data_IF_578922437563
#
_entry.id   IF_578922437563
#
_cell.length_a   1.000
_cell.length_b   1.000
_cell.length_c   1.000
_cell.angle_alpha   90.00
_cell.angle_beta   90.00
_cell.angle_gamma   90.00
#
_symmetry.space_group_name_H-M   'P 1'
#
loop_
_entity.id
_entity.type
_entity.pdbx_description
1 polymer ?
#
# COMPACT_ATOMS: atom_id res chain seq x y z
N UNK A 1 -29.76 -3.64 -16.61
CA UNK A 1 -28.75 -4.21 -15.87
C UNK A 1 -27.56 -4.05 -15.80
N UNK A 2 -26.68 -3.47 -16.38
CA UNK A 2 -25.08 -3.41 -16.54
C UNK A 2 -24.20 -2.43 -15.77
N UNK A 3 -24.64 -1.09 -15.62
CA UNK A 3 -24.28 -0.01 -15.31
C UNK A 3 -23.55 0.08 -13.99
N UNK A 4 -24.28 -0.68 -13.14
CA UNK A 4 -23.94 -0.77 -11.85
C UNK A 4 -22.86 -1.33 -11.66
N UNK A 5 -22.35 -2.92 -12.31
CA UNK A 5 -21.40 -3.54 -12.08
C UNK A 5 -20.11 -3.07 -12.67
N UNK A 6 -19.97 -1.56 -13.09
CA UNK A 6 -18.99 -1.79 -13.39
C UNK A 6 -18.48 -0.30 -12.08
N UNK A 7 -19.03 0.17 -11.50
CA UNK A 7 -18.61 1.26 -10.55
C UNK A 7 -18.18 0.47 -9.21
N UNK A 8 -18.72 -1.00 -9.31
CA UNK A 8 -18.48 -1.92 -7.62
C UNK A 8 -17.16 -2.18 -7.95
N UNK A 9 -16.47 -2.47 -9.04
CA UNK A 9 -15.46 -2.93 -9.49
C UNK A 9 -13.95 -2.15 -9.78
N UNK A 10 -14.59 -0.64 -10.30
CA UNK A 10 -13.37 0.39 -10.55
C UNK A 10 -12.93 0.79 -9.23
N UNK A 11 -13.77 1.42 -7.87
CA UNK A 11 -12.63 1.48 -6.87
C UNK A 11 -11.68 0.38 -5.96
N UNK A 12 -11.99 -0.52 -5.85
CA UNK A 12 -11.01 -2.08 -5.82
C UNK A 12 -9.96 -1.90 -6.76
N UNK A 13 -10.05 -1.85 -8.01
CA UNK A 13 -9.00 -1.67 -9.12
C UNK A 13 -8.20 -0.49 -9.03
N UNK A 14 -8.71 0.66 -8.50
CA UNK A 14 -7.79 1.69 -8.06
C UNK A 14 -6.95 1.58 -6.82
N UNK A 15 -7.66 0.67 -6.07
CA UNK A 15 -6.61 0.30 -4.94
C UNK A 15 -5.80 -0.45 -5.28
N UNK A 16 -5.82 -1.71 -6.01
CA UNK A 16 -4.88 -2.27 -6.20
C UNK A 16 -3.95 -1.68 -7.37
N UNK A 17 -4.16 -0.55 -7.85
CA UNK A 17 -3.46 0.41 -8.98
C UNK A 17 -2.14 0.83 -7.93
N UNK A 18 -3.25 1.68 -7.08
CA UNK A 18 -2.33 2.36 -6.25
C UNK A 18 -1.22 1.80 -5.06
N UNK A 19 -1.70 0.85 -5.00
CA UNK A 19 -0.47 -0.20 -4.13
C UNK A 19 0.29 -0.91 -4.49
N UNK A 20 0.79 -1.09 -6.27
CA UNK A 20 1.53 -1.37 -7.09
C UNK A 20 2.33 -0.42 -7.76
N UNK A 21 1.88 0.69 -7.86
CA UNK A 21 2.39 1.48 -8.20
C UNK A 21 3.22 2.43 -7.75
N UNK A 22 2.61 2.57 -6.91
CA UNK A 22 3.62 3.83 -5.57
C UNK A 22 5.02 3.02 -5.18
N UNK A 23 4.96 1.82 -4.61
CA UNK A 23 5.78 1.05 -4.57
C UNK A 23 7.21 0.61 -5.61
N UNK A 24 6.34 0.00 -7.23
CA UNK A 24 7.12 -0.01 -8.28
C UNK A 24 8.09 2.15 -8.15
N UNK A 25 7.50 2.99 -8.28
CA UNK A 25 7.91 4.17 -8.01
C UNK A 25 9.13 4.48 -7.12
N UNK A 26 9.15 3.96 -6.06
CA UNK A 26 9.78 3.89 -5.06
C UNK A 26 11.33 3.13 -5.11
N UNK A 27 10.41 1.62 -5.31
CA UNK A 27 11.77 0.78 -5.66
C UNK A 27 12.53 1.55 -7.24
N UNK A 28 11.85 1.95 -7.88
CA UNK A 28 12.94 2.25 -8.86
C UNK A 28 13.41 3.52 -8.93
N UNK A 29 13.44 4.23 -7.87
CA UNK A 29 14.13 5.49 -7.63
C UNK A 29 15.06 5.43 -6.36
N UNK A 30 14.62 4.71 -5.28
CA UNK A 30 15.90 4.38 -4.41
C UNK A 30 16.75 3.15 -4.41
N UNK A 31 16.65 2.05 -5.27
CA UNK A 31 17.34 0.86 -5.53
C UNK A 31 18.76 1.87 -6.17
N UNK A 32 18.70 2.94 -7.00
CA UNK A 32 19.64 3.58 -7.50
C UNK A 32 20.42 4.03 -6.69
N UNK A 33 19.93 5.07 -5.47
CA UNK A 33 20.37 5.23 -4.65
C UNK A 33 21.02 4.43 -3.52
N UNK A 34 20.78 3.41 -3.64
CA UNK A 34 20.71 2.57 -2.39
C UNK A 34 22.45 1.62 -3.27
N UNK A 35 22.42 1.33 -3.69
CA UNK A 35 23.59 0.70 -4.80
C UNK A 35 24.58 1.72 -4.79
N UNK A 36 24.60 2.86 -4.92
CA UNK A 36 25.14 3.98 -4.88
C UNK A 36 26.04 4.13 -3.40
N UNK A 37 25.25 3.80 -2.25
CA UNK A 37 25.96 4.40 -1.09
C UNK A 37 26.52 2.70 -0.53
N UNK A 38 26.07 1.78 -1.36
CA UNK A 38 26.94 0.23 -1.33
C UNK A 38 27.76 0.23 -1.93
N UNK A 39 28.00 0.86 -2.98
CA UNK A 39 29.78 0.77 -4.13
C UNK A 39 30.16 1.91 -2.87
N UNK A 40 30.20 2.73 -3.03
CA UNK A 40 30.82 4.00 -1.67
C UNK A 40 31.13 3.30 -0.71
N UNK A 41 30.53 2.36 -0.04
CA UNK A 41 30.86 1.39 0.93
C UNK A 41 31.93 0.37 1.15
N UNK A 42 31.70 -0.31 -0.34
CA UNK A 42 32.87 -1.27 -0.70
C UNK A 42 33.62 -1.25 -1.56
N UNK A 43 34.12 -0.04 -2.22
CA UNK A 43 34.78 0.32 -3.07
C UNK A 43 35.78 1.64 -3.02
N UNK A 44 34.93 2.65 -2.71
CA UNK A 44 35.26 3.91 -1.81
C UNK A 44 36.44 3.75 -0.90
N UNK A 45 37.38 4.67 -0.91
CA UNK A 45 38.37 5.04 -0.52
C UNK A 45 38.19 6.45 0.99
N UNK A 46 38.56 5.57 1.77
CA UNK A 46 38.37 6.50 3.33
C UNK A 46 39.51 7.58 3.26
N UNK A 47 39.29 9.00 3.62
CA UNK A 47 40.59 9.92 3.56
C UNK A 47 40.34 10.75 4.98
N UNK A 48 41.12 10.87 6.00
CA UNK A 48 40.35 11.97 6.66
C UNK A 48 40.86 13.58 5.96
N UNK A 49 39.79 14.28 6.19
CA UNK A 49 40.07 16.02 5.92
C UNK A 49 39.86 16.62 7.59
N UNK A 50 41.25 17.42 7.39
CA UNK A 50 41.16 18.73 8.32
C UNK A 50 40.24 19.65 8.03
N UNK A 51 39.12 19.82 9.01
CA UNK A 51 38.07 21.38 8.91
C UNK A 51 39.15 22.63 8.87
N UNK A 52 38.78 23.12 8.43
CA UNK A 52 39.66 24.89 8.24
C UNK A 52 38.23 25.83 7.81
N UNK A 53 38.21 26.55 9.01
CA UNK A 53 37.49 27.48 9.38
C UNK A 53 35.90 27.07 10.17
N UNK A 54 35.82 27.30 10.80
CA UNK A 54 34.48 26.43 12.06
C UNK A 54 33.73 27.92 12.33
N UNK A 55 34.44 29.17 11.33
CA UNK A 55 33.42 30.71 12.05
C UNK A 55 32.27 30.70 11.09
N UNK A 56 31.43 31.26 12.22
CA UNK A 56 29.92 31.68 11.61
C UNK A 56 29.69 33.14 11.89
N UNK A 57 30.44 33.93 10.07
CA UNK A 57 30.40 35.43 10.62
C UNK A 57 29.86 35.89 9.21
N UNK A 58 29.28 37.48 8.87
CA UNK A 58 28.96 38.03 7.84
C UNK A 58 30.01 38.68 7.39
N UNK A 59 29.71 39.25 6.28
CA UNK A 59 30.73 40.30 5.33
C UNK A 59 32.09 40.19 4.99
N UNK A 60 32.68 40.05 3.67
CA UNK A 60 33.37 41.20 2.88
C UNK A 60 35.13 40.54 2.89
N UNK A 61 35.06 40.38 1.77
CA UNK A 61 36.45 39.89 1.93
C UNK A 61 37.74 39.46 2.11
N UNK A 62 38.55 37.87 1.69
CA UNK A 62 38.78 37.13 0.33
C UNK A 62 40.13 37.02 0.95
N UNK A 63 40.55 35.46 0.12
CA UNK A 63 39.34 33.84 -0.57
C UNK A 63 40.01 32.69 -0.44
N UNK A 64 39.58 31.67 -0.02
CA UNK A 64 38.18 31.27 -0.91
C UNK A 64 37.29 30.50 0.10
N UNK A 65 36.04 29.64 -0.15
CA UNK A 65 35.30 29.51 0.94
C UNK A 65 34.57 28.14 0.64
N UNK A 66 34.25 27.55 2.17
CA UNK A 66 32.73 26.68 2.14
C UNK A 66 32.08 27.77 2.02
N UNK A 67 30.64 27.61 1.21
CA UNK A 67 29.96 28.74 1.34
C UNK A 67 28.51 27.76 2.11
N UNK A 68 28.13 27.73 3.18
CA UNK A 68 27.07 27.57 3.45
C UNK A 68 26.11 28.59 3.41
N UNK A 69 25.52 28.58 2.11
CA UNK A 69 24.42 29.38 1.51
C UNK A 69 22.83 28.84 2.28
N UNK A 70 22.40 30.06 3.20
CA UNK A 70 21.86 30.02 4.49
C UNK A 70 20.21 30.32 3.74
N UNK A 71 19.53 29.31 3.49
CA UNK A 71 17.70 29.59 3.41
C UNK A 71 17.34 28.16 3.40
N UNK A 72 17.40 27.15 3.94
CA UNK A 72 16.72 25.91 3.92
C UNK A 72 17.48 25.52 4.74
N UNK A 73 17.19 24.19 5.56
CA UNK A 73 17.35 23.23 6.61
C UNK A 73 18.76 22.65 6.57
N UNK A 74 19.32 22.01 4.74
CA UNK A 74 20.39 21.92 4.61
C UNK A 74 21.66 22.35 4.73
N UNK A 75 22.50 22.31 5.50
CA UNK A 75 23.78 22.81 5.27
C UNK A 75 24.43 21.80 4.64
N UNK A 76 25.50 22.68 3.63
CA UNK A 76 26.35 21.89 3.19
C UNK A 76 27.78 22.05 3.29
N UNK A 77 29.00 20.84 2.79
CA UNK A 77 29.97 20.82 3.07
C UNK A 77 30.96 20.86 1.80
N UNK A 78 31.83 21.21 1.59
CA UNK A 78 32.72 21.29 0.47
C UNK A 78 34.10 20.77 0.54
N UNK A 79 34.47 19.52 -0.30
CA UNK A 79 35.34 19.13 -0.29
C UNK A 79 36.29 18.84 -1.45
N UNK A 80 37.61 19.83 -1.18
CA UNK A 80 38.42 19.63 -1.55
C UNK A 80 40.52 19.29 -1.45
N UNK A 81 40.69 18.27 -2.72
CA UNK A 81 41.50 17.41 -2.85
C UNK A 81 42.99 18.67 -3.12
N UNK A 82 44.18 18.97 -2.72
CA UNK A 82 45.03 19.66 -2.71
C UNK A 82 46.08 18.43 -3.42
N UNK A 83 45.45 18.24 -4.44
CA UNK A 83 47.13 17.81 -5.56
C UNK A 83 48.24 18.89 -5.81
N UNK A 84 49.10 18.08 -6.56
CA UNK A 84 50.79 18.85 -6.37
C UNK A 84 50.52 19.87 -7.64
N UNK A 85 49.54 19.42 -8.58
CA UNK A 85 49.18 20.07 -10.18
C UNK A 85 48.36 21.59 -9.85
N UNK A 86 47.33 21.11 -9.08
CA UNK A 86 46.07 22.14 -9.26
C UNK A 86 45.00 21.99 -8.22
N UNK A 87 44.31 22.96 -7.24
CA UNK A 87 43.23 22.98 -6.72
C UNK A 87 42.03 22.74 -7.30
N UNK A 88 41.01 21.98 -7.11
CA UNK A 88 40.19 21.81 -7.39
C UNK A 88 38.65 21.48 -6.50
N UNK A 89 37.52 21.97 -6.01
CA UNK A 89 36.49 21.58 -5.14
C UNK A 89 36.19 20.22 -5.95
N UNK A 90 35.44 18.93 -5.21
CA UNK A 90 35.94 18.38 -6.04
C UNK A 90 34.28 17.37 -5.16
N UNK A 91 34.28 17.55 -3.81
CA UNK A 91 32.59 16.85 -4.08
C UNK A 91 32.26 18.00 -2.96
N UNK A 92 30.40 17.74 -3.15
CA UNK A 92 29.69 18.63 -2.35
C UNK A 92 28.72 17.67 -1.98
N UNK A 93 28.10 17.91 -0.51
CA UNK A 93 27.04 16.67 0.08
C UNK A 93 26.56 17.84 1.20
N UNK A 94 25.22 17.45 1.21
CA UNK A 94 24.06 18.63 2.14
C UNK A 94 24.08 17.57 3.42
N UNK A 95 23.80 18.07 4.76
CA UNK A 95 23.72 17.72 5.68
C UNK A 95 22.87 18.61 6.80
N UNK A 96 21.73 16.87 7.69
CA UNK A 96 21.15 18.23 8.38
C UNK A 96 21.25 18.82 9.67
N UNK A 97 21.28 20.01 9.82
CA UNK A 97 21.47 20.26 11.38
C UNK A 97 22.26 20.26 12.37
N UNK A 98 21.21 19.01 12.80
CA UNK A 98 22.31 18.17 13.83
C UNK A 98 23.30 17.25 13.51
N UNK A 99 23.31 16.83 12.17
CA UNK A 99 24.20 16.41 11.58
C UNK A 99 25.45 17.81 11.33
N UNK A 100 25.18 18.53 11.17
CA UNK A 100 26.43 19.69 11.34
C UNK A 100 26.82 20.22 12.45
N UNK A 101 26.04 20.61 13.44
CA UNK A 101 26.51 20.72 14.91
C UNK A 101 27.37 19.39 15.61
N UNK A 102 26.97 18.39 15.36
CA UNK A 102 27.67 17.25 15.81
C UNK A 102 28.96 16.90 15.29
N UNK A 103 29.05 17.26 13.72
CA UNK A 103 30.23 16.93 12.85
C UNK A 103 31.32 18.52 12.71
N UNK A 104 30.36 19.55 12.57
CA UNK A 104 31.41 20.64 12.93
C UNK A 104 32.22 21.34 14.25
N UNK A 105 32.18 20.44 15.11
CA UNK A 105 32.56 20.40 16.32
C UNK A 105 33.81 19.53 16.36
N UNK A 106 33.77 18.74 15.29
CA UNK A 106 35.72 18.04 15.48
C UNK A 106 36.43 18.66 14.50
N UNK A 107 37.84 18.88 14.67
CA UNK A 107 38.44 19.20 13.99
C UNK A 107 38.99 18.38 12.42
N UNK A 108 38.90 16.78 12.91
CA UNK A 108 38.90 16.39 11.47
C UNK A 108 37.78 15.20 10.91
N UNK A 109 37.14 15.47 9.87
CA UNK A 109 35.98 14.44 9.33
C UNK A 109 36.34 13.35 8.26
N UNK A 110 36.12 12.02 8.71
CA UNK A 110 36.35 11.02 7.71
C UNK A 110 35.66 11.07 7.10
N UNK A 111 35.94 11.32 5.46
CA UNK A 111 34.98 11.02 4.15
C UNK A 111 35.69 9.80 3.20
N UNK A 112 34.88 9.26 2.33
CA UNK A 112 34.60 8.45 1.67
C UNK A 112 34.47 9.08 0.43
N UNK A 113 35.22 8.34 -0.53
CA UNK A 113 34.76 9.09 -2.29
C UNK A 113 35.44 7.75 -3.13
N UNK A 114 34.61 7.96 -3.97
CA UNK A 114 34.89 6.86 -5.24
C UNK A 114 35.91 7.31 -5.83
N UNK A 115 36.95 5.95 -6.40
CA UNK A 115 38.61 6.56 -6.77
C UNK A 115 38.39 6.46 -8.26
N UNK A 116 37.20 6.18 -8.64
CA UNK A 116 36.85 6.39 -10.47
C UNK A 116 36.21 7.75 -10.88
N UNK A 117 35.67 8.59 -9.76
CA UNK A 117 34.90 9.61 -9.73
C UNK A 117 35.18 10.48 -8.59
N UNK A 118 35.97 11.37 -8.20
CA UNK A 118 36.14 11.28 -6.91
C UNK A 118 35.06 12.73 -6.37
N UNK A 119 34.53 13.25 -7.35
CA UNK A 119 32.74 14.03 -6.95
C UNK A 119 31.91 13.41 -6.15
N UNK A 120 31.64 12.03 -6.51
CA UNK A 120 30.93 11.12 -5.56
C UNK A 120 31.95 11.12 -4.21
N UNK A 121 31.33 11.45 -3.60
CA UNK A 121 31.56 11.50 -1.97
C UNK A 121 30.59 11.27 -1.16
N UNK A 122 30.54 10.77 0.33
CA UNK A 122 30.18 10.56 1.60
C UNK A 122 30.39 10.94 2.98
N UNK A 123 29.90 10.89 3.92
CA UNK A 123 30.57 10.87 5.25
C UNK A 123 30.25 9.22 5.95
N UNK A 124 31.42 8.15 6.16
CA UNK A 124 30.71 7.37 6.78
C UNK A 124 29.85 6.70 7.66
N UNK A 125 29.76 7.56 8.89
CA UNK A 125 28.32 7.72 9.26
C UNK A 125 26.90 7.70 8.75
N UNK A 126 26.89 9.03 7.69
CA UNK A 126 25.94 9.03 6.88
C UNK A 126 26.00 7.33 6.00
N UNK A 127 26.94 7.19 5.13
CA UNK A 127 26.43 5.88 4.47
C UNK A 127 25.92 4.70 5.13
N UNK A 128 26.11 4.35 6.29
CA UNK A 128 25.30 3.21 7.23
C UNK A 128 23.81 3.85 7.03
N UNK A 129 23.71 4.84 7.86
CA UNK A 129 22.72 5.22 8.13
C UNK A 129 21.30 5.35 7.13
N UNK A 130 22.03 5.92 5.60
CA UNK A 130 21.45 5.90 4.14
C UNK A 130 20.93 4.73 3.92
N UNK A 131 22.13 3.70 3.91
CA UNK A 131 22.04 2.57 3.12
C UNK A 131 21.09 1.12 4.23
N UNK A 132 21.10 1.72 5.27
CA UNK A 132 19.92 1.24 6.63
C UNK A 132 18.48 1.37 5.87
N UNK A 133 18.41 2.91 5.97
CA UNK A 133 17.16 4.10 5.90
C UNK A 133 16.61 3.19 4.55
N UNK A 134 17.07 3.50 3.23
CA UNK A 134 16.63 2.91 2.35
C UNK A 134 16.71 1.85 1.77
N UNK A 135 17.00 0.26 2.69
CA UNK A 135 16.84 -0.76 2.43
C UNK A 135 15.50 -1.40 3.02
N UNK A 136 15.42 -0.39 4.48
CA UNK A 136 14.05 -0.60 5.21
C UNK A 136 12.98 -0.28 4.43
N UNK A 137 13.12 1.22 3.51
CA UNK A 137 12.10 1.83 2.71
C UNK A 137 11.73 0.94 1.41
N UNK A 138 12.69 -0.16 1.11
CA UNK A 138 12.74 -0.86 -0.21
C UNK A 138 11.91 -2.20 0.27
N UNK A 139 12.27 -2.85 1.18
CA UNK A 139 11.64 -3.97 2.17
C UNK A 139 10.06 -3.08 2.71
N UNK A 140 9.69 -2.69 2.94
CA UNK A 140 8.42 -1.87 2.87
C UNK A 140 7.82 -1.73 1.75
N UNK A 141 7.73 -1.08 0.76
CA UNK A 141 7.55 -1.24 -0.54
C UNK A 141 7.37 -2.66 -1.22
N UNK A 142 8.52 -3.77 -1.16
CA UNK A 142 8.54 -5.13 -1.30
C UNK A 142 7.52 -5.52 -0.99
N UNK A 143 6.84 -5.33 0.82
CA UNK A 143 5.77 -6.09 1.47
C UNK A 143 4.42 -5.22 0.86
N UNK A 144 4.31 -3.80 0.66
CA UNK A 144 2.91 -3.53 0.40
C UNK A 144 2.61 -3.99 -1.20
N UNK A 145 3.58 -4.29 -1.98
CA UNK A 145 3.29 -5.11 -3.13
C UNK A 145 2.83 -6.38 -2.88
N UNK A 146 3.56 -6.94 -2.30
CA UNK A 146 2.75 -8.79 -1.97
C UNK A 146 1.41 -8.39 -1.49
N UNK A 147 0.89 -7.10 -0.64
CA UNK A 147 0.03 -7.36 -0.04
C UNK A 147 -1.08 -6.66 -1.20
N UNK A 148 -0.43 -5.91 -2.22
CA UNK A 148 -1.15 -5.65 -3.43
C UNK A 148 -1.86 -6.97 -4.13
N UNK A 149 -0.90 -7.88 -4.57
CA UNK A 149 -0.81 -9.01 -5.05
C UNK A 149 -1.99 -9.67 -4.67
N UNK A 150 -1.80 -9.90 -3.36
CA UNK A 150 -2.51 -10.74 -2.41
C UNK A 150 -4.41 -9.78 -2.32
N UNK A 151 -4.18 -8.78 -2.25
CA UNK A 151 -5.68 -8.19 -2.44
C UNK A 151 -6.07 -8.30 -4.67
N UNK A 152 -5.33 -8.07 -5.29
CA UNK A 152 -6.01 -7.94 -6.24
C UNK A 152 -6.50 -9.55 -6.45
N UNK A 153 -5.70 -11.06 -6.27
CA UNK A 153 -5.53 -11.93 -6.32
C UNK A 153 -7.33 -12.42 -5.07
N UNK A 154 -7.55 -12.00 -4.28
CA UNK A 154 -8.70 -11.94 -3.88
C UNK A 154 -10.11 -11.22 -4.27
N UNK A 155 -9.80 -9.89 -5.09
CA UNK A 155 -11.03 -9.13 -5.76
C UNK A 155 -11.09 -10.30 -7.05
N UNK A 156 -9.91 -10.61 -8.00
CA UNK A 156 -10.14 -11.89 -9.16
C UNK A 156 -10.91 -13.09 -8.57
N UNK A 157 -10.60 -13.51 -7.30
CA UNK A 157 -11.73 -14.86 -6.95
C UNK A 157 -12.93 -13.86 -6.36
N UNK A 158 -13.35 -12.88 -6.43
CA UNK A 158 -14.39 -12.44 -5.55
C UNK A 158 -15.65 -12.15 -6.81
N UNK A 159 -15.08 -11.82 -7.91
CA UNK A 159 -15.83 -11.57 -9.43
C UNK A 159 -15.64 -12.39 -10.47
N UNK A 160 -14.83 -13.52 -9.64
CA UNK A 160 -15.20 -15.01 -10.88
C UNK A 160 -15.81 -15.82 -10.92
N UNK A 161 -16.63 -15.84 -11.80
CA UNK A 161 -18.30 -16.92 -11.50
C UNK A 161 -18.01 -18.50 -11.00
N UNK A 162 -18.61 -18.66 -10.18
CA UNK A 162 -18.98 -20.06 -9.57
C UNK A 162 -18.72 -21.43 -10.59
N UNK A 163 -17.48 -22.10 -10.56
CA UNK A 163 -17.68 -23.62 -11.68
C UNK A 163 -18.86 -24.18 -11.19
N UNK A 164 -19.54 -24.53 -12.83
CA UNK A 164 -21.06 -25.14 -12.69
C UNK A 164 -21.46 -26.43 -11.41
N UNK A 165 -19.94 -26.92 -11.16
CA UNK A 165 -19.96 -27.96 -10.23
C UNK A 165 -19.75 -27.55 -8.83
N UNK A 166 -19.04 -26.50 -8.22
CA UNK A 166 -19.26 -25.76 -7.42
C UNK A 166 -19.58 -24.25 -7.00
N UNK A 167 -21.33 -24.69 -7.04
CA UNK A 167 -22.06 -23.50 -6.59
C UNK A 167 -21.86 -23.06 -5.41
N UNK A 168 -22.54 -21.72 -5.58
CA UNK A 168 -21.97 -21.35 -3.73
C UNK A 168 -23.45 -22.08 -3.15
N UNK A 169 -22.85 -22.70 -2.35
CA UNK A 169 -23.98 -23.33 -1.52
C UNK A 169 -24.07 -22.62 -0.33
N UNK A 170 -26.21 -22.64 -0.03
CA UNK A 170 -26.35 -21.91 1.16
C UNK A 170 -25.73 -22.31 2.41
N UNK A 171 -25.90 -21.58 3.26
CA UNK A 171 -25.45 -21.62 4.56
C UNK A 171 -26.19 -22.32 5.90
N UNK A 172 -27.12 -22.30 5.24
CA UNK A 172 -28.89 -22.92 6.00
C UNK A 172 -29.42 -23.68 5.13
N UNK A 173 -29.77 -24.80 5.35
CA UNK A 173 -30.86 -25.01 4.53
C UNK A 173 -32.29 -24.22 5.18
N UNK A 174 -32.99 -24.02 4.19
CA UNK A 174 -34.74 -23.66 4.34
C UNK A 174 -35.38 -24.82 4.36
N UNK A 175 -35.87 -25.30 5.64
CA UNK A 175 -36.16 -26.57 6.05
C UNK A 175 -37.62 -26.30 5.33
N UNK A 176 -38.02 -26.59 3.89
CA UNK A 176 -39.47 -26.14 3.45
C UNK A 176 -39.83 -27.22 2.76
N UNK A 177 -39.46 -28.65 3.41
CA UNK A 177 -39.87 -30.12 3.05
C UNK A 177 -39.79 -30.33 1.02
N UNK A 178 -38.61 -30.20 0.46
CA UNK A 178 -38.11 -29.71 -0.75
C UNK A 178 -39.09 -29.50 -2.04
N UNK A 179 -40.41 -28.82 -1.31
CA UNK A 179 -41.21 -27.62 -2.27
C UNK A 179 -40.66 -26.14 -2.10
N UNK A 180 -40.15 -25.58 -3.45
CA UNK A 180 -40.01 -23.98 -3.16
C UNK A 180 -41.37 -23.08 -3.04
N UNK A 181 -41.45 -22.45 -2.43
CA UNK A 181 -41.71 -21.88 -1.94
C UNK A 181 -42.37 -20.78 -2.78
N UNK A 182 -43.77 -20.29 -2.69
CA UNK A 182 -44.84 -19.21 -3.34
C UNK A 182 -44.51 -17.85 -2.75
N UNK A 183 -44.84 -17.33 -3.42
CA UNK A 183 -44.43 -15.47 -3.10
C UNK A 183 -46.16 -15.56 -2.14
N UNK A 184 -45.87 -15.16 -1.21
CA UNK A 184 -46.79 -14.40 -0.39
C UNK A 184 -47.84 -13.14 -0.76
N UNK A 185 -47.64 -12.76 -1.72
CA UNK A 185 -48.21 -11.56 -2.90
C UNK A 185 -49.05 -12.07 -3.84
N UNK A 186 -48.42 -12.81 -4.85
CA UNK A 186 -49.04 -13.81 -6.25
C UNK A 186 -48.95 -15.11 -6.52
N UNK A 187 -48.84 -15.91 -5.11
CA UNK A 187 -49.06 -17.13 -5.16
C UNK A 187 -48.02 -18.40 -6.04
N UNK A 188 -46.94 -17.13 -7.09
CA UNK A 188 -46.38 -17.97 -7.92
C UNK A 188 -45.19 -18.38 -7.19
N UNK A 189 -44.35 -19.43 -7.85
CA UNK A 189 -42.94 -20.29 -7.03
C UNK A 189 -42.06 -19.01 -7.31
N UNK A 190 -40.93 -18.97 -6.29
CA UNK A 190 -39.88 -18.36 -5.86
C UNK A 190 -38.98 -18.84 -6.55
N UNK A 191 -37.88 -17.99 -7.54
CA UNK A 191 -36.68 -18.46 -7.27
C UNK A 191 -35.42 -18.39 -6.13
N UNK A 192 -34.98 -20.40 -6.09
CA UNK A 192 -33.78 -19.96 -5.78
C UNK A 192 -32.66 -19.29 -5.71
N UNK A 193 -31.69 -18.88 -4.99
CA UNK A 193 -30.44 -17.97 -4.55
C UNK A 193 -30.18 -17.79 -3.36
N UNK A 194 -28.96 -16.23 -3.09
CA UNK A 194 -28.84 -16.12 -2.40
C UNK A 194 -29.06 -14.39 -1.84
N UNK A 195 -29.01 -14.45 -0.76
CA UNK A 195 -28.60 -12.63 -0.40
C UNK A 195 -27.38 -12.63 0.38
N UNK A 196 -26.82 -11.94 -0.31
CA UNK A 196 -25.37 -11.21 0.44
C UNK A 196 -25.76 -10.42 1.31
N UNK A 197 -25.24 -10.75 2.64
CA UNK A 197 -25.34 -10.27 3.87
C UNK A 197 -24.93 -8.73 4.14
N UNK A 198 -23.96 -8.51 2.98
CA UNK A 198 -23.02 -7.41 3.32
C UNK A 198 -23.23 -6.38 1.77
N UNK A 199 -23.79 -5.17 1.78
CA UNK A 199 -24.39 -4.31 0.71
C UNK A 199 -25.70 -4.05 0.53
N UNK A 200 -26.38 -4.24 1.63
CA UNK A 200 -27.76 -3.87 1.36
C UNK A 200 -28.33 -5.11 1.01
N UNK A 201 -30.08 -5.14 0.36
CA UNK A 201 -30.69 -6.45 -0.02
C UNK A 201 -30.88 -6.45 -1.41
N UNK A 202 -29.57 -6.71 -1.60
CA UNK A 202 -29.36 -7.33 -3.30
C UNK A 202 -29.63 -8.68 -3.48
N UNK A 203 -30.64 -8.95 -4.33
CA UNK A 203 -30.70 -10.47 -4.80
C UNK A 203 -29.78 -10.67 -5.56
N UNK A 204 -29.11 -12.30 -5.69
CA UNK A 204 -28.43 -12.68 -6.55
C UNK A 204 -28.43 -14.27 -6.18
N UNK A 205 -28.97 -14.58 -8.18
CA UNK A 205 -29.21 -16.30 -7.94
C UNK A 205 -27.54 -16.56 -7.79
N UNK A 206 -27.75 -18.56 -7.85
CA UNK A 206 -26.91 -19.13 -7.47
C UNK A 206 -25.01 -19.41 -8.49
N UNK A 207 -25.46 -19.03 -9.46
CA UNK A 207 -24.25 -19.09 -10.69
C UNK A 207 -23.66 -17.62 -10.82
N UNK A 208 -24.13 -16.33 -10.09
CA UNK A 208 -23.40 -15.77 -9.61
C UNK A 208 -22.43 -15.01 -9.28
N UNK A 209 -21.38 -14.49 -9.07
CA UNK A 209 -20.02 -13.92 -8.21
C UNK A 209 -20.67 -13.06 -7.53
N UNK A 210 -20.03 -13.72 -5.83
CA UNK A 210 -20.27 -13.09 -4.27
C UNK A 210 -20.26 -11.48 -4.54
N UNK A 211 -18.69 -11.35 -5.36
CA UNK A 211 -18.53 -10.01 -4.99
C UNK A 211 -17.80 -9.27 -3.71
N UNK A 212 -17.42 -8.44 -3.26
CA UNK A 212 -16.82 -7.94 -2.06
C UNK A 212 -17.68 -7.15 -0.95
N UNK A 213 -16.76 -7.43 -0.20
CA UNK A 213 -18.32 -7.33 1.36
C UNK A 213 -17.93 -5.79 1.59
N UNK A 214 -19.05 -4.94 1.54
CA UNK A 214 -18.83 -3.52 1.50
C UNK A 214 -19.55 -3.17 3.14
N UNK A 215 -18.42 -2.51 4.26
CA UNK A 215 -18.90 -2.62 5.65
C UNK A 215 -20.06 -1.76 5.93
N UNK A 216 -20.43 -0.99 4.99
CA UNK A 216 -21.04 0.26 5.62
C UNK A 216 -23.20 -0.61 5.67
N UNK A 217 -23.51 -1.76 4.72
CA UNK A 217 -24.86 -1.93 4.52
C UNK A 217 -24.80 -3.77 4.92
N UNK A 218 -24.09 -4.27 6.00
CA UNK A 218 -24.07 -5.61 6.61
C UNK A 218 -25.26 -5.98 7.26
N UNK A 219 -25.99 -6.81 7.74
CA UNK A 219 -27.26 -7.24 8.55
C UNK A 219 -26.34 -7.19 9.96
N UNK A 220 -27.12 -7.14 11.08
CA UNK A 220 -27.13 -7.45 12.71
C UNK A 220 -26.14 -8.18 13.19
N UNK A 221 -24.65 -8.87 13.11
CA UNK A 221 -23.97 -10.04 13.20
C UNK A 221 -23.22 -10.11 12.08
N UNK A 222 -23.82 -9.68 10.72
CA UNK A 222 -22.83 -10.56 9.57
C UNK A 222 -21.42 -10.18 9.31
N UNK A 223 -21.13 -8.82 10.02
CA UNK A 223 -20.31 -7.92 9.47
C UNK A 223 -19.05 -8.56 9.60
N UNK A 224 -18.50 -9.71 9.04
CA UNK A 224 -17.00 -10.34 9.17
C UNK A 224 -16.32 -10.32 7.55
N UNK A 225 -15.16 -9.98 7.66
CA UNK A 225 -14.53 -10.27 6.72
C UNK A 225 -14.54 -11.28 5.88
N UNK A 226 -13.99 -11.89 6.82
CA UNK A 226 -12.87 -13.55 6.85
C UNK A 226 -14.42 -14.76 6.64
N UNK A 227 -15.65 -14.81 6.77
CA UNK A 227 -16.81 -15.68 6.55
C UNK A 227 -17.65 -15.14 5.91
N UNK A 228 -17.65 -15.31 4.38
CA UNK A 228 -18.87 -14.19 4.09
C UNK A 228 -20.25 -15.17 4.16
N UNK A 229 -21.36 -14.37 5.03
CA UNK A 229 -22.72 -15.20 5.66
C UNK A 229 -23.46 -15.09 4.43
N UNK A 230 -23.83 -16.37 3.72
CA UNK A 230 -24.56 -16.31 2.54
C UNK A 230 -26.22 -16.82 2.76
N UNK A 231 -26.77 -16.31 3.41
CA UNK A 231 -27.95 -16.72 3.69
C UNK A 231 -29.01 -17.21 2.67
N UNK A 232 -29.31 -18.19 2.25
CA UNK A 232 -30.14 -18.72 1.35
C UNK A 232 -31.47 -17.99 1.71
N UNK A 233 -31.73 -17.97 0.17
CA UNK A 233 -33.09 -16.53 0.07
C UNK A 233 -33.94 -17.51 -1.35
N UNK A 234 -35.03 -16.69 -1.53
CA UNK A 234 -35.87 -17.40 -2.31
C UNK A 234 -36.45 -15.66 -2.94
N UNK A 235 -36.55 -15.48 -4.25
CA UNK A 235 -36.92 -14.29 -4.56
C UNK A 235 -38.37 -14.40 -5.80
N UNK A 236 -38.96 -13.62 -5.20
CA UNK A 236 -40.38 -13.46 -6.80
C UNK A 236 -40.15 -12.17 -7.35
N UNK A 237 -39.75 -12.75 -8.77
CA UNK A 237 -39.45 -11.80 -10.02
C UNK A 237 -40.42 -10.64 -10.36
N UNK A 238 -41.63 -10.77 -10.02
CA UNK A 238 -42.61 -10.40 -10.20
C UNK A 238 -43.26 -8.99 -8.92
N UNK A 239 -43.04 -9.74 -7.84
CA UNK A 239 -43.22 -8.70 -6.65
C UNK A 239 -41.90 -8.10 -5.78
N UNK A 240 -40.80 -8.43 -6.47
CA UNK A 240 -39.51 -8.13 -5.70
C UNK A 240 -39.36 -8.38 -4.60
N UNK A 241 -40.20 -9.29 -4.22
CA UNK A 241 -40.26 -10.11 -2.56
C UNK A 241 -39.03 -11.13 -2.11
N UNK A 242 -38.10 -10.69 -1.46
CA UNK A 242 -37.09 -11.96 -1.32
C UNK A 242 -37.51 -11.87 0.28
N UNK A 243 -37.18 -13.56 0.36
CA UNK A 243 -37.51 -14.49 1.48
C UNK A 243 -36.59 -14.95 2.29
N UNK A 244 -36.27 -15.26 3.66
CA UNK A 244 -35.34 -15.92 3.79
C UNK A 244 -35.33 -16.07 5.17
N UNK A 245 -34.63 -17.47 5.58
CA UNK A 245 -34.64 -17.40 7.11
C UNK A 245 -33.20 -16.88 7.62
N UNK A 246 -33.31 -15.99 8.84
CA UNK A 246 -32.58 -15.51 9.95
C UNK A 246 -32.25 -15.81 11.39
N UNK A 247 -31.07 -15.80 12.46
CA UNK A 247 -31.30 -16.83 13.56
C UNK A 247 -31.05 -18.12 13.44
N UNK A 248 -30.73 -18.22 14.71
CA UNK A 248 -30.21 -19.69 14.65
C UNK A 248 -31.20 -20.79 15.96
N UNK A 249 -32.14 -20.04 15.86
CA UNK A 249 -33.43 -20.90 16.97
C UNK A 249 -34.21 -21.38 16.40
N UNK A 250 -34.50 -23.11 16.39
CA UNK A 250 -35.70 -23.25 15.60
C UNK A 250 -37.16 -22.80 15.64
N UNK A 251 -36.84 -22.35 17.03
CA UNK A 251 -37.99 -21.36 17.83
C UNK A 251 -38.38 -20.67 17.73
N UNK A 252 -37.45 -19.71 17.06
CA UNK A 252 -38.32 -18.39 16.21
C UNK A 252 -37.26 -18.22 14.89
N UNK A 253 -38.79 -19.24 14.16
CA UNK A 253 -38.47 -18.73 12.47
C UNK A 253 -38.99 -17.81 11.97
N UNK A 254 -38.24 -16.62 12.30
CA UNK A 254 -38.46 -15.49 11.61
C UNK A 254 -38.10 -15.27 9.87
N UNK A 255 -39.38 -15.71 9.59
CA UNK A 255 -39.36 -15.55 7.78
C UNK A 255 -39.34 -13.54 7.53
N UNK A 256 -37.94 -13.04 7.09
CA UNK A 256 -38.04 -12.06 6.63
C UNK A 256 -38.78 -11.87 5.62
N UNK A 257 -39.68 -11.13 5.14
CA UNK A 257 -40.06 -10.21 3.88
C UNK A 257 -39.38 -9.20 3.38
N UNK A 258 -38.94 -8.84 2.65
CA UNK A 258 -38.71 -7.86 2.10
C UNK A 258 -38.85 -7.42 0.88
N UNK A 259 -39.78 -6.48 0.76
CA UNK A 259 -39.92 -5.46 -0.73
C UNK A 259 -38.74 -4.60 -1.09
N UNK A 260 -38.42 -4.65 -2.67
CA UNK A 260 -37.38 -3.73 -2.73
C UNK A 260 -37.96 -2.46 -3.23
#
# INVERSE_FOLDING_TARGET
MSIYKSKEIILPLLVAILLTIVPIWMIYNYYGEYFHYQNLSENGVLKTARLKNKEIKINERKILRLFITDNTENYRFYVGFNTVAKKYVICEFGVSKDTYYSIGIRDELAIIYSPSNPSDCSIPDGIEISRYLLLMTLIVAFLILLAGIGFYYYIYNSYKKPHPQNLVKPTTDMDLGGNTPKCPKCGINMTEGYMPTVGGVAWRDSDQPIGIPTMLTGLPGTTFWVKRPLLHAFNCKECEIITFKYGKDDKIKKIMVINL
#
